data_IF_760142645329
#
_entry.id   IF_760142645329
#
_cell.length_a   1.000
_cell.length_b   1.000
_cell.length_c   1.000
_cell.angle_alpha   90.00
_cell.angle_beta   90.00
_cell.angle_gamma   90.00
#
_symmetry.space_group_name_H-M   'P 1'
#
loop_
_entity.id
_entity.type
_entity.pdbx_description
1 polymer ?
#
# COMPACT_ATOMS: atom_id res chain seq x y z
N UNK A 1 -28.54 -18.93 6.92
CA UNK A 1 -27.41 -19.75 5.84
C UNK A 1 -26.81 -18.20 5.78
N UNK A 2 -25.48 -18.24 6.42
CA UNK A 2 -24.84 -16.89 6.01
C UNK A 2 -24.13 -16.76 4.16
N UNK A 3 -24.84 -15.99 3.57
CA UNK A 3 -24.58 -15.64 2.15
C UNK A 3 -22.86 -15.48 2.22
N UNK A 4 -21.92 -16.30 1.51
CA UNK A 4 -20.99 -16.24 1.20
C UNK A 4 -20.67 -14.75 0.82
N UNK A 5 -19.91 -13.99 0.91
CA UNK A 5 -19.73 -12.41 0.64
C UNK A 5 -18.81 -12.57 -0.64
N UNK A 6 -17.93 -13.80 -0.76
CA UNK A 6 -17.12 -13.85 -1.69
C UNK A 6 -18.10 -14.10 -2.89
N UNK A 7 -18.97 -15.18 -2.75
CA UNK A 7 -20.08 -15.53 -3.55
C UNK A 7 -20.69 -14.35 -4.03
N UNK A 8 -21.19 -13.34 -3.04
CA UNK A 8 -21.97 -12.25 -3.39
C UNK A 8 -21.20 -11.37 -4.25
N UNK A 9 -20.14 -10.84 -4.38
CA UNK A 9 -19.38 -9.97 -4.84
C UNK A 9 -18.65 -11.01 -6.39
N UNK A 10 -18.94 -11.83 -7.29
CA UNK A 10 -18.58 -12.88 -7.87
C UNK A 10 -17.30 -12.57 -8.01
N UNK A 11 -16.10 -12.70 -6.88
CA UNK A 11 -15.25 -12.15 -7.48
C UNK A 11 -13.99 -13.11 -8.16
N UNK A 12 -13.23 -13.11 -8.89
CA UNK A 12 -12.35 -14.05 -9.91
C UNK A 12 -11.11 -13.46 -9.12
N UNK A 13 -10.44 -14.79 -9.70
CA UNK A 13 -8.92 -14.92 -9.37
C UNK A 13 -8.27 -15.94 -10.07
N UNK A 14 -7.17 -16.03 -10.40
CA UNK A 14 -6.12 -16.73 -11.41
C UNK A 14 -5.68 -18.52 -10.73
N UNK A 15 -6.54 -18.83 -11.93
CA UNK A 15 -6.23 -20.58 -11.27
C UNK A 15 -4.27 -20.56 -11.30
N UNK A 16 -4.13 -21.40 -11.41
CA UNK A 16 -2.21 -21.71 -10.98
C UNK A 16 -1.52 -21.80 -12.24
N UNK A 17 -2.58 -22.89 -13.34
CA UNK A 17 -1.34 -22.28 -15.11
C UNK A 17 -1.75 -20.75 -15.15
N UNK A 18 -2.91 -20.41 -14.66
CA UNK A 18 -2.99 -18.63 -15.33
C UNK A 18 -2.31 -17.76 -14.46
N UNK A 19 -1.81 -17.92 -13.01
CA UNK A 19 -0.54 -17.50 -12.39
C UNK A 19 0.80 -17.55 -12.70
N UNK A 20 0.93 -18.70 -13.43
CA UNK A 20 2.28 -19.41 -14.18
C UNK A 20 2.79 -17.98 -15.49
N UNK A 21 1.28 -17.88 -15.69
CA UNK A 21 1.39 -17.32 -17.47
C UNK A 21 1.72 -15.59 -16.87
N UNK A 22 1.30 -15.43 -16.00
CA UNK A 22 1.28 -14.08 -15.26
C UNK A 22 3.08 -13.67 -14.30
N UNK A 23 3.55 -14.60 -14.33
CA UNK A 23 4.94 -14.70 -13.56
C UNK A 23 5.64 -14.79 -15.18
N UNK A 24 5.41 -15.42 -16.37
CA UNK A 24 6.10 -15.67 -17.28
C UNK A 24 5.90 -14.20 -18.15
N UNK A 25 5.41 -13.24 -18.07
CA UNK A 25 4.31 -12.40 -18.64
C UNK A 25 5.42 -11.25 -17.87
N UNK A 26 5.16 -11.39 -16.84
CA UNK A 26 6.13 -10.23 -16.27
C UNK A 26 8.04 -10.51 -16.00
N UNK A 27 7.94 -11.82 -16.24
CA UNK A 27 9.53 -11.91 -16.44
C UNK A 27 10.11 -11.51 -17.79
N UNK A 28 9.29 -11.51 -19.00
CA UNK A 28 9.76 -11.14 -20.05
C UNK A 28 9.38 -9.65 -20.29
N UNK A 29 8.62 -9.10 -19.72
CA UNK A 29 8.99 -7.50 -19.35
C UNK A 29 9.68 -6.66 -18.79
N UNK A 30 10.10 -7.65 -17.27
CA UNK A 30 11.97 -7.04 -16.74
C UNK A 30 12.89 -7.57 -17.43
N UNK A 31 12.55 -8.82 -18.06
CA UNK A 31 14.19 -8.97 -19.44
C UNK A 31 14.34 -7.69 -20.19
N UNK A 32 13.19 -7.08 -20.92
CA UNK A 32 13.14 -6.16 -21.99
C UNK A 32 13.77 -5.09 -21.05
N UNK A 33 13.17 -4.48 -19.89
CA UNK A 33 13.52 -2.95 -19.17
C UNK A 33 15.31 -3.66 -18.33
N UNK A 34 15.41 -4.93 -17.87
CA UNK A 34 16.90 -4.94 -17.77
C UNK A 34 17.82 -5.14 -18.67
N UNK A 35 17.75 -5.11 -19.95
CA UNK A 35 18.73 -4.61 -20.78
C UNK A 35 18.72 -3.35 -21.24
N UNK A 36 17.74 -2.26 -20.89
CA UNK A 36 17.73 -0.62 -20.56
C UNK A 36 18.58 -0.19 -19.30
N UNK A 37 18.37 -1.43 -18.41
CA UNK A 37 19.28 -0.44 -16.67
C UNK A 37 20.07 -0.97 -16.59
N UNK A 38 20.59 -2.13 -17.12
CA UNK A 38 22.30 -2.93 -17.29
C UNK A 38 22.90 -1.41 -17.87
N UNK A 39 22.61 -0.55 -18.95
CA UNK A 39 23.36 0.50 -19.67
C UNK A 39 23.61 1.91 -18.59
N UNK A 40 23.04 1.50 -17.42
CA UNK A 40 23.16 2.90 -16.45
C UNK A 40 23.87 2.14 -15.44
N UNK A 41 24.64 3.17 -15.31
CA UNK A 41 25.59 2.93 -13.76
C UNK A 41 25.55 3.60 -12.79
N UNK A 42 25.44 2.93 -11.50
CA UNK A 42 25.17 3.48 -9.70
C UNK A 42 26.21 3.15 -9.20
N UNK A 43 26.37 4.22 -8.72
CA UNK A 43 27.51 4.69 -7.51
C UNK A 43 26.65 4.76 -6.64
N UNK A 44 27.51 3.51 -5.57
CA UNK A 44 27.18 3.51 -4.26
C UNK A 44 28.08 4.41 -3.28
N UNK A 45 27.69 5.21 -2.14
CA UNK A 45 28.59 6.08 -1.03
C UNK A 45 30.00 5.29 -0.98
N UNK A 46 30.01 3.79 -1.05
CA UNK A 46 31.24 3.64 -0.77
C UNK A 46 32.33 3.53 -1.98
N UNK A 47 31.46 3.94 -3.09
CA UNK A 47 32.48 4.03 -4.57
C UNK A 47 32.35 2.96 -5.16
N UNK A 48 31.61 1.89 -4.72
CA UNK A 48 31.27 0.48 -5.59
C UNK A 48 30.47 0.87 -6.32
N UNK A 49 30.58 0.46 -8.16
CA UNK A 49 29.78 0.25 -8.83
C UNK A 49 28.60 -0.78 -9.50
N UNK A 50 27.39 -0.64 -9.44
CA UNK A 50 26.79 -1.54 -10.20
C UNK A 50 26.30 -1.22 -11.24
N UNK A 51 25.21 -2.26 -12.18
CA UNK A 51 24.81 -1.87 -12.99
C UNK A 51 23.51 -1.92 -12.82
N UNK A 52 22.60 -1.02 -13.40
CA UNK A 52 21.20 -0.50 -12.95
C UNK A 52 20.52 -1.75 -12.64
N UNK A 53 20.23 -2.38 -13.39
CA UNK A 53 19.70 -3.87 -13.52
C UNK A 53 20.02 -5.04 -12.00
N UNK A 54 21.23 -4.83 -11.42
CA UNK A 54 21.87 -4.86 -10.39
C UNK A 54 21.63 -4.24 -9.09
N UNK A 55 21.41 -3.11 -8.96
CA UNK A 55 21.01 -1.93 -8.39
C UNK A 55 19.72 -2.26 -8.62
N UNK A 56 18.49 -2.49 -9.07
CA UNK A 56 17.48 -2.63 -9.21
C UNK A 56 16.59 -4.10 -8.41
N UNK A 57 17.45 -5.02 -8.86
CA UNK A 57 17.32 -6.37 -8.18
C UNK A 57 17.94 -6.70 -6.50
N UNK A 58 19.02 -5.83 -6.00
CA UNK A 58 19.04 -5.52 -4.80
C UNK A 58 18.47 -4.80 -4.01
N UNK A 59 17.47 -4.11 -4.63
CA UNK A 59 16.69 -3.02 -4.04
C UNK A 59 15.24 -3.27 -4.03
N UNK A 60 15.23 -4.51 -4.40
CA UNK A 60 13.55 -4.94 -4.66
C UNK A 60 13.58 -5.88 -3.10
N UNK A 61 14.77 -6.03 -2.98
CA UNK A 61 14.97 -6.92 -1.86
C UNK A 61 15.41 -6.54 -0.42
N UNK A 62 15.09 -5.34 -0.09
CA UNK A 62 15.56 -4.29 1.13
C UNK A 62 14.25 -4.90 2.26
N UNK A 63 13.07 -5.20 1.57
CA UNK A 63 12.22 -4.70 2.55
C UNK A 63 12.31 -5.57 4.07
N UNK A 64 12.86 -6.85 3.77
CA UNK A 64 13.46 -7.78 5.52
C UNK A 64 14.22 -7.07 6.12
N UNK A 65 15.23 -6.06 5.61
CA UNK A 65 16.48 -5.49 6.06
C UNK A 65 16.23 -4.06 6.62
N UNK A 66 14.98 -3.44 5.97
CA UNK A 66 15.17 -1.79 6.45
C UNK A 66 14.23 -1.84 7.32
N UNK A 67 13.54 -2.72 7.97
CA UNK A 67 12.30 -2.85 9.54
C UNK A 67 13.33 -3.22 10.75
N UNK A 68 14.43 -3.87 10.54
CA UNK A 68 16.01 -3.94 11.57
C UNK A 68 16.80 -3.11 11.82
N UNK A 69 17.04 -1.56 10.92
CA UNK A 69 18.04 -0.73 11.00
C UNK A 69 17.15 0.29 11.99
N UNK A 70 18.13 1.20 12.99
CA UNK A 70 18.12 2.02 13.47
C UNK A 70 17.26 3.27 12.39
N UNK A 71 16.67 3.93 13.17
CA UNK A 71 15.85 4.91 12.68
C UNK A 71 16.33 6.01 11.62
N UNK A 72 17.90 6.92 12.24
CA UNK A 72 18.60 7.76 11.62
C UNK A 72 19.38 6.84 10.55
N UNK A 73 19.44 5.91 10.59
CA UNK A 73 20.26 4.84 9.84
C UNK A 73 19.44 4.44 8.28
N UNK A 74 18.81 4.52 8.73
CA UNK A 74 17.24 4.31 8.23
C UNK A 74 17.21 5.32 6.81
N UNK A 75 16.60 6.63 7.36
CA UNK A 75 16.05 7.61 6.52
C UNK A 75 17.28 7.46 5.59
N UNK A 76 18.89 7.97 6.02
CA UNK A 76 19.93 8.63 5.32
C UNK A 76 19.86 7.42 4.01
N UNK A 77 20.51 6.37 4.46
CA UNK A 77 20.46 4.94 3.70
C UNK A 77 19.25 4.87 2.62
N UNK A 78 18.25 5.18 3.01
CA UNK A 78 16.96 5.20 2.02
C UNK A 78 16.98 6.42 0.95
N UNK A 79 17.09 7.96 1.68
CA UNK A 79 17.50 8.54 0.61
C UNK A 79 18.01 8.64 -0.16
N UNK A 80 19.50 8.23 -0.07
CA UNK A 80 20.32 7.43 -0.63
C UNK A 80 20.36 6.54 -1.87
N UNK A 81 19.33 5.61 -0.96
CA UNK A 81 18.65 4.55 -2.67
C UNK A 81 17.39 5.28 -3.62
N UNK A 82 16.44 6.33 -2.79
CA UNK A 82 15.71 6.90 -3.71
C UNK A 82 16.41 7.70 -4.77
N UNK A 83 17.58 8.23 -3.98
CA UNK A 83 18.47 9.57 -5.98
C UNK A 83 18.63 8.58 -6.67
N UNK A 84 19.21 7.31 -6.30
CA UNK A 84 19.87 5.95 -7.33
C UNK A 84 18.65 5.34 -8.56
N UNK A 85 17.25 5.35 -7.78
CA UNK A 85 16.26 5.20 -8.26
C UNK A 85 15.55 6.16 -9.18
N UNK A 86 16.08 7.06 -9.01
CA UNK A 86 15.51 8.49 -9.46
C UNK A 86 16.51 8.51 -10.85
N UNK A 87 17.53 8.08 -10.46
CA UNK A 87 18.66 8.34 -11.89
C UNK A 87 18.22 6.81 -12.45
N UNK A 88 17.71 5.93 -11.96
CA UNK A 88 17.01 4.73 -13.20
C UNK A 88 15.86 5.37 -13.60
N UNK A 89 14.59 5.72 -13.12
CA UNK A 89 13.79 6.79 -13.48
C UNK A 89 13.96 7.20 -14.64
N UNK A 90 14.93 8.56 -14.91
CA UNK A 90 15.02 9.65 -15.93
C UNK A 90 15.77 8.75 -16.73
N UNK A 91 17.08 7.83 -16.65
CA UNK A 91 17.07 6.64 -17.14
C UNK A 91 15.79 5.66 -18.26
N UNK A 92 15.02 5.35 -18.22
CA UNK A 92 14.28 4.75 -18.44
C UNK A 92 12.67 4.97 -17.70
N UNK A 93 12.45 5.70 -18.11
CA UNK A 93 11.04 6.71 -17.49
C UNK A 93 9.90 6.22 -17.87
N UNK A 94 9.92 5.05 -18.63
CA UNK A 94 8.49 3.98 -19.18
C UNK A 94 8.77 2.83 -18.22
N UNK A 95 9.19 2.62 -17.33
CA UNK A 95 9.75 1.40 -16.57
C UNK A 95 8.78 1.57 -15.03
N UNK A 96 7.46 1.10 -15.39
CA UNK A 96 6.05 1.42 -13.95
C UNK A 96 6.90 1.03 -12.79
N UNK A 97 7.56 -0.47 -12.87
CA UNK A 97 8.09 -0.90 -11.38
C UNK A 97 9.39 0.33 -11.01
N UNK A 98 10.13 0.61 -11.70
CA UNK A 98 10.79 1.66 -10.85
C UNK A 98 10.17 2.86 -9.75
N UNK A 99 8.89 3.49 -10.51
CA UNK A 99 7.79 4.31 -9.67
C UNK A 99 7.41 3.11 -8.83
N UNK A 100 6.76 2.28 -8.86
CA UNK A 100 6.12 1.55 -7.88
C UNK A 100 7.45 0.93 -6.95
N UNK A 101 8.45 0.57 -7.06
CA UNK A 101 9.54 0.11 -6.51
C UNK A 101 9.85 1.62 -5.44
N UNK A 102 10.19 2.84 -5.67
CA UNK A 102 10.23 3.98 -5.38
C UNK A 102 9.07 4.43 -4.32
N UNK A 103 7.99 4.11 -4.59
CA UNK A 103 6.76 4.27 -3.84
C UNK A 103 6.69 3.30 -2.37
N UNK A 104 7.07 1.92 -2.71
CA UNK A 104 7.40 0.78 -1.86
C UNK A 104 8.23 1.45 -0.92
N UNK A 105 9.40 2.15 -1.04
CA UNK A 105 10.89 2.33 -0.40
C UNK A 105 10.61 3.18 0.67
N UNK A 106 10.00 4.13 -0.04
CA UNK A 106 9.46 5.49 1.17
C UNK A 106 8.15 5.30 1.86
N UNK A 107 7.82 4.30 1.46
CA UNK A 107 6.86 3.51 2.59
C UNK A 107 7.42 2.48 3.53
N UNK A 108 8.51 1.90 3.77
CA UNK A 108 9.56 1.66 4.12
C UNK A 108 10.04 2.45 5.17
N UNK A 109 10.39 3.44 4.85
CA UNK A 109 11.37 4.60 5.54
C UNK A 109 9.95 5.26 6.49
N UNK A 110 9.11 5.34 5.97
CA UNK A 110 7.40 5.91 6.68
C UNK A 110 7.49 4.96 8.06
N UNK A 111 7.23 3.94 7.70
CA UNK A 111 6.69 2.37 9.26
C UNK A 111 7.06 3.24 10.45
N UNK A 112 8.74 3.26 10.74
CA UNK A 112 9.40 3.25 11.88
C UNK A 112 8.78 4.45 12.41
N UNK A 113 8.99 5.63 11.13
CA UNK A 113 8.70 6.79 11.88
C UNK A 113 7.30 7.61 12.72
N UNK A 114 6.11 6.79 12.02
CA UNK A 114 4.87 6.75 12.34
C UNK A 114 4.66 5.97 13.41
N UNK A 115 5.66 4.75 13.69
CA UNK A 115 5.57 4.12 15.26
C UNK A 115 6.27 5.13 16.22
N UNK A 116 7.09 5.47 16.10
CA UNK A 116 7.82 6.74 16.68
C UNK A 116 7.22 8.06 17.35
N UNK A 117 6.69 8.47 16.10
CA UNK A 117 5.66 9.36 16.37
C UNK A 117 4.22 9.50 17.11
N UNK A 118 3.57 8.02 17.08
CA UNK A 118 2.23 7.62 17.47
C UNK A 118 2.84 7.42 19.08
N UNK A 119 3.84 6.97 18.95
CA UNK A 119 4.62 6.45 20.73
C UNK A 119 4.61 7.67 21.38
N UNK A 120 5.31 9.00 20.71
CA UNK A 120 5.14 10.19 21.47
C UNK A 120 4.38 11.42 20.80
N UNK A 121 2.66 10.59 21.00
CA UNK A 121 1.48 11.46 20.62
C UNK A 121 0.75 12.49 21.69
N UNK A 122 1.62 12.44 22.57
CA UNK A 122 1.13 13.09 23.95
C UNK A 122 1.87 14.77 23.74
N UNK A 123 3.29 14.73 23.05
CA UNK A 123 3.91 15.58 23.01
C UNK A 123 4.11 16.75 21.56
N UNK A 124 3.01 15.77 20.46
CA UNK A 124 4.27 15.30 19.21
C UNK A 124 3.70 17.24 18.74
N UNK A 125 2.68 18.28 19.34
CA UNK A 125 2.24 18.84 19.03
C UNK A 125 3.21 20.40 19.77
N UNK A 126 3.90 20.42 20.24
CA UNK A 126 5.01 20.71 21.90
C UNK A 126 6.09 20.74 21.21
N UNK A 127 6.83 20.11 20.58
CA UNK A 127 7.99 19.42 20.34
C UNK A 127 8.72 19.71 19.10
N UNK A 128 9.19 20.76 18.55
CA UNK A 128 9.73 21.03 17.36
C UNK A 128 9.88 20.37 16.19
N UNK A 129 10.74 19.14 17.21
CA UNK A 129 11.32 17.93 16.83
C UNK A 129 10.41 17.25 15.79
N UNK A 130 9.05 16.83 16.72
CA UNK A 130 8.54 15.94 16.35
C UNK A 130 6.89 16.54 15.71
N UNK A 131 6.95 17.92 15.74
CA UNK A 131 6.29 18.39 14.21
C UNK A 131 7.35 18.82 13.18
N UNK A 132 7.77 18.61 12.63
CA UNK A 132 9.16 18.57 11.76
C UNK A 132 9.38 17.29 11.12
N UNK A 133 8.97 16.00 12.36
CA UNK A 133 8.89 15.04 11.49
C UNK A 133 7.35 14.57 11.01
N UNK A 134 6.16 14.37 11.94
CA UNK A 134 4.96 14.52 11.55
C UNK A 134 4.76 15.08 10.20
N UNK A 135 5.38 16.77 9.95
CA UNK A 135 4.84 16.69 8.42
C UNK A 135 5.80 16.28 7.32
N UNK A 136 7.11 15.90 7.96
CA UNK A 136 7.62 14.76 7.17
C UNK A 136 7.21 13.30 6.55
N UNK A 137 6.68 13.50 7.46
CA UNK A 137 5.57 11.81 7.17
C UNK A 137 4.29 12.54 6.14
N UNK A 138 3.62 13.62 6.55
CA UNK A 138 2.47 13.86 5.77
C UNK A 138 2.96 14.33 4.28
N UNK A 139 4.19 14.79 3.90
CA UNK A 139 4.94 15.38 2.45
C UNK A 139 5.09 13.93 2.14
N UNK A 140 6.02 13.21 2.83
CA UNK A 140 5.84 11.58 2.22
C UNK A 140 5.02 10.83 1.73
N UNK A 141 3.89 10.82 2.27
CA UNK A 141 2.43 10.30 1.82
C UNK A 141 1.80 10.56 0.43
N UNK A 142 2.48 12.25 0.24
CA UNK A 142 1.60 12.77 -1.42
C UNK A 142 2.74 12.03 -2.36
N UNK A 143 4.15 12.06 -2.11
CA UNK A 143 5.83 11.33 -2.94
C UNK A 143 4.93 9.79 -2.87
N UNK A 144 4.62 9.10 -1.84
CA UNK A 144 4.25 7.50 -2.19
C UNK A 144 3.19 7.77 -3.07
N UNK A 145 1.61 8.35 -2.71
CA UNK A 145 1.00 8.48 -4.05
C UNK A 145 1.22 8.68 -5.48
N UNK A 146 2.18 10.02 -5.59
CA UNK A 146 2.23 10.15 -6.78
C UNK A 146 3.11 8.69 -7.58
N UNK A 147 3.60 8.52 -6.93
CA UNK A 147 4.82 7.07 -7.47
C UNK A 147 3.92 6.23 -7.82
N UNK A 148 3.15 5.80 -6.91
CA UNK A 148 2.16 4.69 -7.83
C UNK A 148 1.12 5.24 -8.61
N UNK A 149 0.46 6.34 -8.87
CA UNK A 149 -0.28 6.86 -9.85
C UNK A 149 0.29 6.67 -10.79
N UNK A 150 1.40 6.75 -11.04
CA UNK A 150 2.68 6.91 -12.29
C UNK A 150 2.98 5.85 -12.61
N UNK A 151 3.19 4.63 -11.27
CA UNK A 151 3.28 3.33 -11.81
C UNK A 151 1.64 2.54 -12.61
N UNK A 152 0.86 3.36 -11.92
CA UNK A 152 -0.25 2.51 -12.40
C UNK A 152 -1.02 3.50 -13.80
N UNK A 153 -0.66 4.57 -14.32
CA UNK A 153 -0.89 5.17 -15.69
C UNK A 153 -0.02 4.88 -16.29
N UNK A 154 1.31 3.80 -16.05
CA UNK A 154 2.29 3.42 -17.48
C UNK A 154 1.60 1.84 -17.26
N UNK A 155 1.62 0.86 -16.19
CA UNK A 155 1.57 -0.61 -16.45
C UNK A 155 -0.20 -0.31 -17.25
N UNK A 156 -1.02 0.35 -17.02
CA UNK A 156 -2.86 0.44 -17.48
C UNK A 156 -2.23 0.49 -19.23
N UNK A 157 -1.10 1.74 -19.68
CA UNK A 157 -0.65 1.72 -20.75
C UNK A 157 -0.82 0.66 -21.63
N UNK A 158 0.78 -0.38 -20.83
CA UNK A 158 0.61 -1.63 -21.42
C UNK A 158 -0.39 -2.67 -21.27
N UNK A 159 -0.66 -3.03 -20.67
CA UNK A 159 -2.04 -3.73 -20.63
C UNK A 159 -3.00 -3.53 -21.98
N UNK A 160 -3.33 -2.15 -22.64
CA UNK A 160 -4.00 -1.65 -23.28
C UNK A 160 -3.44 -2.21 -24.79
N UNK A 161 -1.92 -2.43 -24.66
CA UNK A 161 -1.52 -2.14 -25.90
C UNK A 161 -1.66 -4.07 -25.47
N UNK A 162 -1.33 -4.89 -25.67
CA UNK A 162 -0.83 -6.12 -24.99
C UNK A 162 -1.75 -7.59 -24.88
N UNK A 163 -3.04 -7.03 -24.61
CA UNK A 163 -4.24 -7.92 -24.47
C UNK A 163 -4.18 -8.91 -24.05
N UNK A 164 -3.20 -9.19 -22.60
CA UNK A 164 -2.96 -10.36 -22.06
C UNK A 164 -3.97 -10.22 -20.33
N UNK A 165 -4.62 -10.87 -20.46
CA UNK A 165 -4.72 -11.43 -18.80
C UNK A 165 -4.11 -11.35 -17.75
N UNK A 166 -3.01 -11.98 -18.17
CA UNK A 166 -2.26 -11.97 -17.14
C UNK A 166 -1.64 -10.28 -16.08
N UNK A 167 -1.76 -9.49 -17.09
CA UNK A 167 -1.13 -8.25 -16.65
C UNK A 167 -1.93 -7.72 -16.01
N UNK A 168 -3.20 -8.02 -16.05
CA UNK A 168 -4.33 -7.39 -15.39
C UNK A 168 -4.52 -7.44 -14.02
N UNK A 169 -3.78 -8.90 -13.80
CA UNK A 169 -3.89 -9.17 -12.04
C UNK A 169 -2.59 -8.46 -11.52
N UNK A 170 -1.83 -8.32 -12.34
CA UNK A 170 -0.54 -7.23 -11.27
C UNK A 170 -1.50 -5.59 -11.01
N UNK A 171 -1.91 -5.18 -12.30
CA UNK A 171 -2.55 -4.36 -12.08
C UNK A 171 -3.65 -3.68 -10.44
N UNK A 172 -4.64 -4.90 -10.55
CA UNK A 172 -5.39 -5.08 -9.05
C UNK A 172 -4.03 -4.81 -7.89
N UNK A 173 -2.73 -5.79 -7.77
CA UNK A 173 -2.14 -5.78 -6.59
C UNK A 173 -1.18 -3.86 -6.08
N UNK A 174 -0.76 -3.12 -7.96
CA UNK A 174 -1.00 -1.98 -7.90
C UNK A 174 -1.96 -1.03 -7.10
N UNK A 175 -3.35 -1.31 -7.54
CA UNK A 175 -4.49 -0.63 -7.37
C UNK A 175 -4.58 -0.81 -5.57
N UNK A 176 -4.75 -2.35 -5.00
CA UNK A 176 -4.86 -2.69 -4.02
C UNK A 176 -3.03 -1.62 -2.92
N UNK A 177 -2.23 -1.91 -3.36
CA UNK A 177 -1.54 -1.18 -2.61
C UNK A 177 -1.88 0.31 -2.42
N UNK A 178 -2.16 1.57 -3.07
CA UNK A 178 -2.78 2.52 -3.01
C UNK A 178 -3.75 2.91 -2.53
N UNK A 179 -4.27 1.69 -2.74
CA UNK A 179 -5.99 1.51 -1.38
C UNK A 179 -5.42 1.48 -0.49
N UNK A 180 -4.36 0.59 0.33
CA UNK A 180 -4.25 0.49 1.31
C UNK A 180 -3.05 1.91 1.81
N UNK A 181 -2.36 2.76 0.74
CA UNK A 181 -1.78 4.18 1.10
C UNK A 181 -2.49 4.86 1.64
N UNK A 182 -3.68 5.13 0.98
CA UNK A 182 -4.91 6.03 1.54
C UNK A 182 -5.66 5.72 2.94
N UNK A 183 -5.56 4.14 2.93
CA UNK A 183 -6.32 4.33 4.36
C UNK A 183 -5.44 3.77 5.56
N UNK A 184 -3.66 3.47 5.19
CA UNK A 184 -3.00 4.13 6.39
C UNK A 184 -2.68 5.59 6.64
N UNK A 185 -2.60 6.51 5.89
CA UNK A 185 -2.80 8.23 5.45
C UNK A 185 -3.66 8.36 6.67
N UNK A 186 -4.94 8.05 6.31
CA UNK A 186 -6.15 8.13 6.99
C UNK A 186 -5.94 7.68 8.75
N UNK A 187 -5.77 6.41 8.95
CA UNK A 187 -5.00 5.63 10.23
C UNK A 187 -3.96 6.35 11.41
N UNK A 188 -3.32 7.09 10.19
CA UNK A 188 -1.91 8.15 10.97
C UNK A 188 -2.75 8.92 11.48
N UNK A 189 -3.13 10.05 10.90
CA UNK A 189 -3.80 11.38 10.74
C UNK A 189 -4.85 10.99 12.30
N UNK A 190 -5.22 10.21 12.29
CA UNK A 190 -6.23 9.87 13.47
C UNK A 190 -5.22 9.33 14.43
N UNK A 191 -4.40 8.58 14.28
CA UNK A 191 -3.40 8.17 15.51
C UNK A 191 -2.76 9.17 16.32
N UNK A 192 -1.95 10.37 15.28
CA UNK A 192 -1.33 11.58 15.84
C UNK A 192 -1.53 12.49 16.26
N UNK A 193 -3.35 12.80 16.42
CA UNK A 193 -3.87 13.70 16.39
C UNK A 193 -3.47 13.29 18.12
N UNK A 194 -3.59 14.72 19.07
CA UNK A 194 -3.17 14.70 20.83
C UNK A 194 -4.79 14.12 21.72
N UNK A 195 -4.45 12.41 22.09
CA UNK A 195 -5.38 12.15 23.18
C UNK A 195 -6.36 12.92 23.74
N UNK A 196 -6.32 14.03 24.04
CA UNK A 196 -7.09 15.02 24.62
C UNK A 196 -7.62 15.88 24.02
N UNK A 197 -7.74 16.06 22.78
CA UNK A 197 -7.90 17.22 21.66
C UNK A 197 -8.72 16.47 21.28
N UNK A 198 -10.26 16.38 20.62
CA UNK A 198 -11.31 15.72 19.47
C UNK A 198 -10.55 16.75 18.16
N UNK A 199 -10.53 14.62 17.43
CA UNK A 199 -9.80 15.50 16.21
C UNK A 199 -10.89 16.91 15.62
N UNK A 200 -9.94 17.63 15.14
CA UNK A 200 -10.82 18.90 14.69
C UNK A 200 -11.12 18.60 12.92
N UNK A 201 -12.86 19.22 12.69
CA UNK A 201 -13.50 18.95 11.62
C UNK A 201 -12.48 18.88 10.18
N UNK A 202 -11.16 19.60 10.35
CA UNK A 202 -10.55 19.59 8.95
C UNK A 202 -10.25 18.29 9.39
N UNK A 203 -9.36 17.78 9.88
CA UNK A 203 -8.39 16.56 10.39
C UNK A 203 -9.72 15.55 9.53
N UNK A 204 -10.89 15.30 10.60
CA UNK A 204 -11.82 14.30 10.52
C UNK A 204 -11.99 14.38 9.01
N UNK A 205 -12.74 15.58 8.36
CA UNK A 205 -12.73 15.61 6.85
C UNK A 205 -12.11 15.17 5.92
N UNK A 206 -10.28 15.24 6.58
CA UNK A 206 -9.69 14.60 5.50
C UNK A 206 -9.55 13.15 5.78
N UNK A 207 -10.10 12.26 6.99
CA UNK A 207 -10.14 11.12 6.81
C UNK A 207 -10.78 10.54 6.41
N UNK A 208 -11.90 11.04 6.28
CA UNK A 208 -13.46 10.83 5.72
C UNK A 208 -12.91 10.73 3.92
N UNK A 209 -11.98 11.61 3.21
CA UNK A 209 -11.76 11.39 1.75
C UNK A 209 -10.96 10.78 1.69
N UNK A 210 -9.33 10.79 2.58
CA UNK A 210 -8.36 9.35 2.05
C UNK A 210 -9.38 8.00 2.52
N UNK A 211 -10.40 8.05 3.46
CA UNK A 211 -11.23 6.76 3.61
C UNK A 211 -11.97 6.09 2.39
N UNK A 212 -13.01 7.15 1.94
CA UNK A 212 -13.52 7.28 0.26
C UNK A 212 -12.64 6.92 -0.49
N UNK A 213 -11.53 7.47 -0.51
CA UNK A 213 -10.69 6.91 -2.03
C UNK A 213 -10.76 5.54 -1.52
N UNK A 214 -10.19 5.31 -0.44
CA UNK A 214 -9.73 3.57 -0.25
C UNK A 214 -11.00 2.68 -0.71
N UNK A 215 -11.89 2.96 -0.30
CA UNK A 215 -13.59 2.18 -0.08
C UNK A 215 -13.46 2.38 -1.86
N UNK A 216 -13.18 3.78 -2.63
CA UNK A 216 -13.83 3.42 -4.27
C UNK A 216 -12.94 2.59 -5.37
N UNK A 217 -11.60 2.56 -4.58
CA UNK A 217 -10.64 1.64 -5.43
C UNK A 217 -10.48 0.01 -5.23
N UNK A 218 -10.72 0.04 -3.61
CA UNK A 218 -11.76 -1.56 -3.39
C UNK A 218 -12.78 -2.19 -4.02
N UNK A 219 -13.65 -0.82 -4.52
CA UNK A 219 -15.17 -1.48 -4.79
C UNK A 219 -14.88 -1.89 -5.92
N UNK A 220 -14.13 -0.50 -6.86
CA UNK A 220 -13.63 -1.28 -8.40
C UNK A 220 -12.88 -2.66 -8.57
N UNK A 221 -12.02 -2.94 -7.51
CA UNK A 221 -11.15 -3.96 -7.49
C UNK A 221 -11.97 -5.11 -7.55
N UNK A 222 -13.05 -4.54 -6.76
CA UNK A 222 -13.53 -6.22 -6.48
C UNK A 222 -14.80 -6.88 -7.75
N UNK A 223 -15.11 -5.42 -8.10
CA UNK A 223 -16.03 -5.58 -8.66
C UNK A 223 -15.61 -5.84 -10.85
N UNK A 224 -14.38 -5.65 -11.03
CA UNK A 224 -13.89 -5.41 -12.25
C UNK A 224 -12.62 -6.01 -12.72
N UNK A 225 -11.99 -6.01 -11.40
CA UNK A 225 -10.54 -6.55 -11.71
C UNK A 225 -10.49 -8.30 -11.09
N UNK A 226 -9.12 -8.90 -11.69
CA UNK A 226 -9.01 -10.25 -11.45
C UNK A 226 -7.93 -10.45 -10.45
N UNK A 227 -8.05 -10.97 -9.36
CA UNK A 227 -6.88 -11.13 -8.04
C UNK A 227 -6.46 -11.79 -8.66
N UNK A 228 -5.03 -12.14 -7.83
CA UNK A 228 -3.94 -13.01 -8.32
C UNK A 228 -3.85 -14.30 -7.76
N UNK A 229 -4.64 -14.09 -6.83
CA UNK A 229 -4.80 -15.18 -5.26
C UNK A 229 -6.06 -15.05 -4.67
N UNK A 230 -7.13 -16.40 -4.00
CA UNK A 230 -7.54 -16.07 -3.04
C UNK A 230 -7.11 -15.53 -1.75
N UNK A 231 -5.66 -15.56 -1.58
CA UNK A 231 -5.12 -14.96 -0.17
C UNK A 231 -4.97 -13.33 -0.05
N UNK A 232 -4.76 -12.56 -1.45
CA UNK A 232 -4.75 -11.42 -1.86
C UNK A 232 -6.72 -10.96 -1.79
N UNK A 233 -7.40 -11.42 -1.96
CA UNK A 233 -8.76 -11.26 -1.98
C UNK A 233 -8.69 -10.89 -0.50
N UNK A 234 -8.77 -12.52 0.24
CA UNK A 234 -8.89 -11.88 1.95
C UNK A 234 -7.90 -10.65 2.57
N UNK A 235 -6.89 -10.58 2.31
CA UNK A 235 -6.21 -9.11 2.37
C UNK A 235 -6.70 -7.77 2.10
N UNK A 236 -7.46 -7.82 0.38
CA UNK A 236 -8.66 -7.10 -0.04
C UNK A 236 -9.60 -6.34 1.06
N UNK A 237 -10.37 -7.56 1.31
CA UNK A 237 -11.64 -7.31 1.82
C UNK A 237 -11.20 -7.04 3.23
N UNK A 238 -10.08 -7.40 4.23
CA UNK A 238 -10.06 -6.72 5.96
C UNK A 238 -9.07 -5.03 5.12
N UNK A 239 -8.74 -5.07 4.53
CA UNK A 239 -8.87 -3.47 4.00
C UNK A 239 -10.00 -2.53 3.25
N UNK A 240 -10.64 -2.97 3.13
CA UNK A 240 -11.65 -2.33 2.26
C UNK A 240 -12.88 -2.19 3.82
N UNK A 241 -12.52 -3.58 4.68
CA UNK A 241 -13.74 -3.26 5.98
C UNK A 241 -13.06 -2.37 6.51
N UNK A 242 -11.80 -2.00 6.74
CA UNK A 242 -10.80 -1.08 7.52
C UNK A 242 -11.92 0.34 7.06
N UNK A 243 -11.77 0.62 5.52
CA UNK A 243 -12.32 1.95 5.12
C UNK A 243 -13.20 1.78 5.16
N UNK A 244 -14.36 0.93 5.16
CA UNK A 244 -15.78 1.12 5.86
C UNK A 244 -16.15 1.37 7.01
N UNK A 245 -15.02 1.20 7.86
CA UNK A 245 -15.78 1.71 9.23
C UNK A 245 -15.92 3.49 9.57
N UNK A 246 -15.29 4.45 8.67
CA UNK A 246 -15.17 5.57 8.49
C UNK A 246 -16.74 6.09 8.00
N UNK A 247 -16.72 5.37 6.50
CA UNK A 247 -17.68 5.37 5.69
C UNK A 247 -18.85 5.76 5.95
N UNK A 248 -19.64 6.23 5.38
CA UNK A 248 -21.44 6.16 5.78
C UNK A 248 -22.07 4.72 5.15
N UNK A 249 -22.18 4.24 6.02
CA UNK A 249 -23.26 2.98 5.00
C UNK A 249 -23.55 1.64 6.52
N UNK A 250 -24.34 0.45 6.27
CA UNK A 250 -24.57 -0.37 7.38
C UNK A 250 -23.54 -0.65 7.84
N UNK A 251 -23.50 -0.49 9.54
CA UNK A 251 -22.02 -0.84 10.46
C UNK A 251 -21.68 -1.89 10.01
N UNK A 252 -22.94 -3.37 9.94
CA UNK A 252 -22.61 -4.50 10.12
C UNK A 252 -21.81 -5.08 8.28
N UNK A 253 -21.65 -3.96 7.46
CA UNK A 253 -20.80 -4.27 6.26
C UNK A 253 -19.48 -4.94 6.44
N UNK A 254 -18.91 -3.71 7.18
CA UNK A 254 -17.52 -4.00 7.76
C UNK A 254 -16.97 -5.77 8.58
N UNK A 255 -18.03 -5.84 9.14
CA UNK A 255 -18.02 -6.74 9.95
C UNK A 255 -17.92 -8.11 8.95
N UNK A 256 -19.25 -8.23 8.23
CA UNK A 256 -19.27 -9.01 7.16
C UNK A 256 -17.98 -9.84 6.22
N UNK A 257 -17.28 -8.17 6.01
CA UNK A 257 -15.90 -8.30 5.16
C UNK A 257 -14.97 -9.11 5.74
N UNK A 258 -14.90 -8.09 7.05
CA UNK A 258 -13.38 -9.03 8.41
C UNK A 258 -13.70 -10.88 8.45
N UNK A 259 -15.10 -11.21 8.80
CA UNK A 259 -15.35 -12.35 8.59
C UNK A 259 -15.48 -13.19 7.15
N UNK A 260 -15.45 -12.63 6.42
CA UNK A 260 -15.43 -13.18 4.83
C UNK A 260 -13.36 -13.63 4.30
N UNK A 261 -13.12 -12.38 5.11
CA UNK A 261 -11.65 -12.15 5.03
C UNK A 261 -10.54 -13.19 6.00
N UNK A 262 -11.53 -13.32 7.22
CA UNK A 262 -10.71 -14.62 8.21
C UNK A 262 -10.86 -16.10 8.18
N UNK A 263 -12.26 -15.85 7.17
CA UNK A 263 -12.51 -17.15 6.45
C UNK A 263 -11.21 -18.09 5.56
N UNK A 264 -10.56 -17.03 4.33
CA UNK A 264 -9.82 -17.41 3.65
C UNK A 264 -8.12 -17.14 4.68
N UNK A 265 -8.08 -15.87 5.21
CA UNK A 265 -6.46 -15.60 5.93
C UNK A 265 -6.76 -16.10 7.30
N UNK A 266 -7.49 -16.45 8.12
CA UNK A 266 -7.49 -17.71 9.12
C UNK A 266 -7.58 -16.32 10.05
N UNK A 267 -6.99 -16.70 11.49
CA UNK A 267 -6.72 -15.93 12.94
C UNK A 267 -5.82 -15.08 12.71
N UNK A 268 -5.73 -14.30 11.59
CA UNK A 268 -4.77 -13.16 11.38
C UNK A 268 -4.81 -11.99 12.51
N UNK A 269 -4.37 -11.84 13.76
CA UNK A 269 -4.14 -10.79 14.85
C UNK A 269 -5.07 -9.76 14.28
N UNK A 270 -4.71 -8.92 13.37
CA UNK A 270 -4.85 -7.60 12.52
C UNK A 270 -6.74 -7.64 12.21
N UNK A 271 -6.69 -8.62 11.52
CA UNK A 271 -8.57 -9.15 11.08
C UNK A 271 -9.06 -9.24 12.10
N UNK A 272 -8.89 -9.91 13.18
CA UNK A 272 -9.59 -10.24 14.66
C UNK A 272 -9.40 -9.44 15.53
N UNK A 273 -8.64 -8.00 15.26
CA UNK A 273 -9.03 -7.04 16.50
C UNK A 273 -9.98 -6.08 15.04
N UNK A 274 -9.92 -6.09 13.93
CA UNK A 274 -10.98 -5.76 12.99
C UNK A 274 -12.15 -5.95 13.27
N UNK A 275 -12.31 -7.59 13.31
CA UNK A 275 -13.53 -7.96 13.80
C UNK A 275 -14.44 -7.98 15.33
N UNK A 276 -13.04 -7.93 16.37
CA UNK A 276 -13.58 -7.26 17.94
C UNK A 276 -14.03 -5.81 18.05
N UNK A 277 -13.71 -5.21 17.18
CA UNK A 277 -14.23 -4.04 17.12
C UNK A 277 -15.01 -3.41 16.13
N UNK A 278 -15.43 -3.85 15.18
CA UNK A 278 -16.47 -4.05 14.19
C UNK A 278 -17.84 -4.69 15.02
N UNK A 279 -17.67 -5.64 16.00
CA UNK A 279 -18.74 -5.90 17.34
C UNK A 279 -19.45 -5.22 18.09
N UNK A 280 -18.29 -4.63 18.98
CA UNK A 280 -18.60 -3.60 19.67
C UNK A 280 -19.16 -2.30 19.08
N UNK A 281 -18.93 -1.70 18.29
CA UNK A 281 -19.64 -0.77 17.04
C UNK A 281 -21.12 -1.30 16.69
N UNK A 282 -21.62 -2.77 16.32
CA UNK A 282 -22.70 -2.80 16.31
C UNK A 282 -23.61 -3.12 17.47
N UNK A 283 -23.27 -3.62 18.64
CA UNK A 283 -23.60 -3.52 19.96
C UNK A 283 -23.95 -2.49 20.33
N UNK A 284 -23.53 -1.42 20.42
CA UNK A 284 -23.60 0.07 21.03
C UNK A 284 -24.72 0.48 19.84
N UNK A 285 -24.75 0.52 18.52
CA UNK A 285 -26.27 0.90 17.93
C UNK A 285 -27.13 0.83 18.67
N UNK A 286 -26.70 -1.25 18.61
CA UNK A 286 -28.16 -1.65 19.15
C UNK A 286 -29.07 -1.58 20.25
N UNK A 287 -28.01 -0.86 21.28
CA UNK A 287 -28.23 -0.26 22.25
C UNK A 287 -29.19 1.53 22.36
N UNK A 288 -28.70 2.14 21.37
CA UNK A 288 -29.29 3.02 21.16
C UNK A 288 -30.75 3.58 20.83
#
# INVERSE_FOLDING_TARGET
MERDVIADLEVTYLTDEEREQVVAALRADAEKYSELLQKVIITAESGRQFDGAQFFGMVNNLENQVLEWPLERNLKTIEAIIDRIDTLIDAVPKYYQLYYLKGRIWLLALIPRENYIISKREIIDSDPELILIKKQIFDTYGVIEDCHIKALELIESIIKEQSSIPVSAYLTVMKGSLATLFRRHAAFLARSAVRTVRIDEQTMEKIYQLSMRSHLIFGQMFKEDIFIDRYTVGISLANWANALKIVPGPKELPLRYYEAARKICGDDPSIMEGIAYCQELVARQKAQ
#
